data_IF_731955859760
#
_entry.id   IF_731955859760
#
_cell.length_a   1.000
_cell.length_b   1.000
_cell.length_c   1.000
_cell.angle_alpha   90.00
_cell.angle_beta   90.00
_cell.angle_gamma   90.00
#
_symmetry.space_group_name_H-M   'P 1'
#
loop_
_entity.id
_entity.type
_entity.pdbx_description
1 polymer ?
#
# COMPACT_ATOMS: atom_id res chain seq x y z
N UNK A 1 -2.49 -37.37 -23.77
CA UNK A 1 -1.74 -37.17 -22.51
C UNK A 1 -0.25 -36.42 -22.59
N UNK A 2 0.52 -36.83 -23.66
CA UNK A 2 1.78 -35.58 -23.95
C UNK A 2 1.66 -35.01 -24.15
N UNK A 3 1.19 -34.29 -24.73
CA UNK A 3 1.09 -33.07 -25.47
C UNK A 3 0.25 -31.84 -24.44
N UNK A 4 -0.74 -31.94 -23.68
CA UNK A 4 -1.40 -31.77 -22.19
C UNK A 4 -0.90 -31.69 -21.24
N UNK A 5 0.07 -32.36 -21.16
CA UNK A 5 1.09 -32.14 -19.76
C UNK A 5 2.64 -31.29 -20.48
N UNK A 6 2.84 -31.15 -21.68
CA UNK A 6 3.87 -30.31 -22.44
C UNK A 6 3.53 -28.89 -22.52
N UNK A 7 1.92 -28.16 -22.52
CA UNK A 7 1.33 -27.31 -22.69
C UNK A 7 0.60 -27.02 -20.75
N UNK A 8 0.26 -27.66 -20.35
CA UNK A 8 0.00 -27.02 -18.77
C UNK A 8 1.98 -26.92 -18.71
N UNK A 9 2.72 -27.28 -18.53
CA UNK A 9 4.35 -27.43 -18.30
C UNK A 9 4.70 -25.87 -18.85
N UNK A 10 4.31 -25.54 -20.19
CA UNK A 10 4.65 -24.34 -20.61
C UNK A 10 3.71 -23.04 -19.74
N UNK A 11 2.47 -23.34 -19.73
CA UNK A 11 1.57 -22.26 -19.46
C UNK A 11 1.99 -21.52 -17.57
N UNK A 12 2.40 -22.55 -16.82
CA UNK A 12 2.84 -22.19 -15.76
C UNK A 12 4.26 -21.80 -15.80
N UNK A 13 5.32 -22.12 -16.54
CA UNK A 13 6.32 -21.30 -16.68
C UNK A 13 6.11 -19.93 -17.30
N UNK A 14 5.62 -19.47 -18.03
CA UNK A 14 5.24 -18.23 -18.33
C UNK A 14 4.30 -17.47 -17.37
N UNK A 15 3.32 -17.90 -16.70
CA UNK A 15 3.02 -17.46 -15.52
C UNK A 15 4.28 -17.33 -14.14
N UNK A 16 5.45 -18.35 -13.96
CA UNK A 16 6.34 -17.63 -12.98
C UNK A 16 6.95 -16.46 -13.66
N UNK A 17 7.10 -16.14 -15.27
CA UNK A 17 7.73 -15.36 -15.39
C UNK A 17 7.40 -14.27 -15.48
N UNK A 18 5.77 -14.07 -15.18
CA UNK A 18 5.36 -13.00 -14.75
C UNK A 18 4.93 -12.89 -13.59
N UNK A 19 5.13 -13.50 -12.41
CA UNK A 19 5.74 -13.17 -11.67
C UNK A 19 6.68 -12.54 -10.59
N UNK A 20 7.86 -12.87 -11.54
CA UNK A 20 9.27 -11.93 -11.66
C UNK A 20 8.74 -10.49 -11.90
N UNK A 21 8.63 -10.65 -13.01
CA UNK A 21 8.69 -8.97 -13.38
C UNK A 21 7.52 -8.19 -12.52
N UNK A 22 6.98 -8.50 -12.09
CA UNK A 22 5.99 -7.76 -11.04
C UNK A 22 6.32 -7.53 -9.73
N UNK A 23 8.07 -8.16 -9.22
CA UNK A 23 8.69 -7.91 -8.50
C UNK A 23 10.19 -6.93 -8.50
N UNK A 24 10.03 -6.90 -9.95
CA UNK A 24 10.94 -5.80 -9.76
C UNK A 24 11.00 -4.30 -10.49
N UNK A 25 9.44 -3.80 -10.44
CA UNK A 25 9.20 -2.59 -10.34
C UNK A 25 9.28 -2.16 -9.33
N UNK A 26 9.86 -2.26 -8.17
CA UNK A 26 10.51 -1.65 -6.99
C UNK A 26 12.05 -1.27 -7.19
N UNK A 27 11.86 -0.47 -8.59
CA UNK A 27 13.19 0.74 -8.20
C UNK A 27 13.00 1.63 -8.06
N UNK A 28 13.10 1.66 -6.59
CA UNK A 28 13.11 3.24 -5.48
C UNK A 28 13.70 3.99 -6.43
N UNK A 29 13.11 4.48 -7.02
CA UNK A 29 14.29 6.23 -7.48
C UNK A 29 14.30 6.56 -6.07
N UNK A 30 15.86 7.31 -5.62
CA UNK A 30 17.09 7.87 -4.88
C UNK A 30 16.31 8.76 -4.73
N UNK A 31 15.20 9.19 -4.36
CA UNK A 31 14.55 10.66 -3.96
C UNK A 31 14.94 11.40 -2.63
N UNK A 32 16.15 12.18 -2.91
CA UNK A 32 17.12 12.46 -2.00
C UNK A 32 16.34 13.69 -1.56
N UNK A 33 15.09 13.76 -2.01
CA UNK A 33 14.25 14.77 -1.44
C UNK A 33 14.49 14.81 0.16
N UNK A 34 15.45 15.57 0.76
CA UNK A 34 15.07 16.14 2.00
C UNK A 34 14.42 15.52 3.27
N UNK A 35 14.76 15.77 4.36
CA UNK A 35 14.57 15.00 5.76
C UNK A 35 13.06 15.73 5.91
N UNK A 36 11.73 14.93 6.47
CA UNK A 36 10.73 15.68 7.05
C UNK A 36 11.36 16.65 8.52
N UNK A 37 10.61 17.60 8.52
CA UNK A 37 10.88 18.62 9.43
C UNK A 37 10.50 18.06 11.31
N UNK A 38 11.32 18.55 11.94
CA UNK A 38 10.89 17.92 13.51
C UNK A 38 9.74 18.58 13.67
N UNK A 39 8.96 17.92 14.34
CA UNK A 39 7.00 17.94 15.21
C UNK A 39 6.26 17.91 13.72
N UNK A 40 6.87 17.52 12.50
CA UNK A 40 5.84 17.31 11.75
C UNK A 40 4.80 15.71 12.06
N UNK A 41 3.65 15.61 12.21
CA UNK A 41 2.73 14.53 11.74
C UNK A 41 1.73 14.43 11.05
N UNK A 42 1.44 13.30 10.69
CA UNK A 42 0.75 13.02 9.19
C UNK A 42 -0.53 11.95 10.15
N UNK A 43 -1.37 12.67 10.00
CA UNK A 43 -2.67 11.59 10.70
C UNK A 43 -2.56 11.23 11.96
N UNK A 44 -1.81 11.58 12.87
CA UNK A 44 -1.41 11.07 14.37
C UNK A 44 -0.11 10.55 14.44
N UNK A 45 0.50 9.93 12.78
CA UNK A 45 1.43 8.95 13.04
C UNK A 45 3.20 10.02 13.06
N UNK A 46 4.22 10.22 13.82
CA UNK A 46 4.82 10.78 13.58
C UNK A 46 5.98 10.62 12.93
N UNK A 47 6.12 11.36 12.27
CA UNK A 47 7.32 11.45 10.63
C UNK A 47 8.00 12.35 10.49
N UNK A 48 8.32 12.84 11.95
CA UNK A 48 9.58 13.96 12.44
C UNK A 48 11.05 13.23 11.82
N UNK A 49 11.83 13.93 11.26
CA UNK A 49 13.40 13.42 10.97
C UNK A 49 13.11 12.51 9.80
N UNK A 50 12.39 11.76 9.11
CA UNK A 50 12.09 10.70 8.63
C UNK A 50 12.41 11.07 7.27
N UNK A 51 12.83 10.33 6.28
CA UNK A 51 13.51 11.07 4.86
C UNK A 51 12.12 10.11 4.26
N UNK A 52 12.16 10.55 3.17
CA UNK A 52 10.80 10.70 2.14
C UNK A 52 9.97 8.77 2.46
N UNK A 53 10.98 7.90 1.99
CA UNK A 53 10.36 6.66 1.82
C UNK A 53 9.98 5.79 3.02
N UNK A 54 10.50 6.42 3.90
CA UNK A 54 10.48 5.86 5.58
C UNK A 54 9.20 6.33 6.36
N UNK A 55 8.99 7.51 5.65
CA UNK A 55 7.87 8.01 6.00
C UNK A 55 6.05 7.19 5.27
N UNK A 56 6.87 7.41 3.61
CA UNK A 56 5.93 6.78 2.75
C UNK A 56 5.19 5.54 3.47
N UNK A 57 6.21 4.66 3.89
CA UNK A 57 6.46 3.07 4.48
C UNK A 57 5.72 3.35 5.46
N UNK A 58 5.46 4.39 6.63
CA UNK A 58 5.48 4.20 7.78
C UNK A 58 3.28 4.83 7.88
N UNK A 59 3.58 6.03 6.70
CA UNK A 59 1.75 6.43 6.71
C UNK A 59 0.79 5.37 5.96
N UNK A 60 1.61 4.70 4.86
CA UNK A 60 1.09 3.43 3.81
C UNK A 60 0.41 2.41 4.94
N UNK A 61 1.61 2.12 5.98
CA UNK A 61 1.14 1.12 7.01
C UNK A 61 0.06 1.24 7.61
N UNK A 62 0.00 2.30 8.33
CA UNK A 62 -1.22 3.32 8.77
C UNK A 62 -2.11 2.88 8.56
N UNK A 63 -2.27 3.19 7.60
CA UNK A 63 -3.58 3.25 6.05
C UNK A 63 -4.54 2.14 6.28
N UNK A 64 -3.27 1.11 5.87
CA UNK A 64 -3.79 -0.17 5.97
C UNK A 64 -4.16 -0.78 7.11
N UNK A 65 -4.08 -0.27 8.26
CA UNK A 65 -4.12 -0.72 9.52
C UNK A 65 -5.92 -0.26 9.46
N UNK A 66 -5.99 1.21 8.93
CA UNK A 66 -6.86 1.84 9.32
C UNK A 66 -8.03 1.50 8.15
N UNK A 67 -7.83 0.76 7.01
CA UNK A 67 -8.83 -0.06 6.16
C UNK A 67 -9.11 -1.17 5.83
N UNK A 68 -8.19 -1.77 6.68
CA UNK A 68 -8.18 -3.10 7.13
C UNK A 68 -9.32 -3.95 8.33
N UNK A 69 -9.93 -2.81 9.33
CA UNK A 69 -10.58 -2.80 9.83
C UNK A 69 -11.97 -3.52 9.68
N UNK A 70 -11.92 -4.67 10.21
CA UNK A 70 -13.41 -5.49 10.37
C UNK A 70 -14.39 -4.73 10.95
N UNK A 71 -15.73 -4.47 10.50
CA UNK A 71 -16.58 -3.85 10.56
C UNK A 71 -18.33 -5.47 10.87
N UNK A 72 -18.69 -4.40 11.54
CA UNK A 72 -20.27 -5.43 11.56
C UNK A 72 -21.10 -4.73 10.83
N UNK A 73 -21.90 -4.76 9.88
CA UNK A 73 -22.80 -4.34 9.50
C UNK A 73 -24.25 -4.96 10.08
N UNK A 74 -25.36 -4.36 10.36
CA UNK A 74 -26.74 -4.55 10.74
C UNK A 74 -27.66 -4.00 9.69
N UNK A 75 -28.40 -5.29 9.10
CA UNK A 75 -29.67 -4.51 8.54
C UNK A 75 -30.77 -5.37 9.07
N UNK A 76 -31.45 -4.68 9.28
CA UNK A 76 -32.71 -5.34 10.08
C UNK A 76 -32.62 -6.78 10.89
N UNK A 77 -33.03 -7.97 10.95
CA UNK A 77 -32.18 -9.19 11.50
C UNK A 77 -31.12 -9.86 10.89
N UNK A 78 -30.26 -9.54 9.60
CA UNK A 78 -29.58 -9.46 8.80
C UNK A 78 -28.18 -8.91 9.41
N UNK A 79 -26.83 -9.86 9.52
CA UNK A 79 -25.66 -9.29 9.75
C UNK A 79 -24.92 -9.94 8.90
N UNK A 80 -23.69 -9.08 8.12
CA UNK A 80 -22.43 -9.27 7.70
C UNK A 80 -21.12 -8.52 7.96
N UNK A 81 -20.00 -9.32 8.01
CA UNK A 81 -18.82 -8.96 8.54
C UNK A 81 -18.06 -8.55 7.10
N UNK A 82 -17.63 -7.49 7.24
CA UNK A 82 -16.42 -6.35 6.12
C UNK A 82 -15.72 -5.89 6.51
N UNK A 83 -14.84 -5.77 5.67
CA UNK A 83 -13.98 -4.28 5.84
C UNK A 83 -14.23 -3.12 5.09
N UNK A 84 -13.58 -1.89 6.24
CA UNK A 84 -13.86 -0.77 4.99
C UNK A 84 -13.40 -0.74 3.55
N UNK A 85 -12.29 -1.43 3.32
CA UNK A 85 -11.96 -1.46 1.63
C UNK A 85 -13.28 -1.84 1.33
N UNK A 86 -13.60 -2.90 1.64
CA UNK A 86 -14.64 -3.84 0.57
C UNK A 86 -15.73 -2.72 0.66
N UNK A 87 -16.32 -1.75 1.53
CA UNK A 87 -16.83 -0.88 1.48
C UNK A 87 -16.94 -0.01 0.32
N UNK A 88 -15.25 0.64 -0.26
CA UNK A 88 -14.97 1.29 -0.83
C UNK A 88 -14.29 2.28 -0.22
N UNK A 89 -13.69 2.32 1.53
CA UNK A 89 -12.95 3.48 1.81
C UNK A 89 -11.80 3.54 0.87
N UNK A 90 -11.15 4.30 0.73
CA UNK A 90 -9.81 4.52 0.08
C UNK A 90 -9.56 5.74 0.72
N UNK A 91 -8.02 5.48 0.47
CA UNK A 91 -6.83 7.04 0.75
C UNK A 91 -6.91 7.46 -0.43
N UNK A 92 -6.91 9.03 -0.37
CA UNK A 92 -7.33 10.10 -1.43
C UNK A 92 -5.97 11.22 -1.20
N UNK A 93 -5.24 11.02 0.28
CA UNK A 93 -4.50 12.32 0.42
C UNK A 93 -3.40 11.79 0.26
N UNK A 94 -2.65 10.81 -0.62
CA UNK A 94 -1.26 10.51 -1.19
C UNK A 94 -0.39 11.37 -0.88
N UNK A 95 -0.43 11.91 -1.67
CA UNK A 95 0.91 13.08 -1.76
C UNK A 95 1.10 13.82 -0.36
N UNK A 96 0.50 13.64 0.80
CA UNK A 96 0.62 14.29 2.02
C UNK A 96 2.28 14.08 2.77
N UNK A 97 2.94 13.35 2.53
CA UNK A 97 4.25 12.70 2.63
C UNK A 97 5.55 14.02 1.72
N UNK A 98 5.13 14.13 0.40
CA UNK A 98 5.19 15.43 -0.19
C UNK A 98 5.17 16.73 -0.13
N UNK A 99 3.89 16.83 0.37
CA UNK A 99 3.77 18.34 1.01
C UNK A 99 4.62 18.36 2.44
N UNK A 100 4.57 16.78 3.34
CA UNK A 100 5.21 17.26 4.34
C UNK A 100 6.80 17.45 4.58
N UNK A 101 7.77 16.90 2.79
CA UNK A 101 8.78 17.66 3.23
C UNK A 101 9.08 18.94 2.30
N UNK A 102 8.07 19.72 1.57
CA UNK A 102 7.81 20.89 1.65
C UNK A 102 7.60 21.78 2.62
N UNK A 103 7.05 21.48 3.58
CA UNK A 103 6.61 22.08 5.13
C UNK A 103 7.53 22.88 5.34
N UNK A 104 7.84 24.15 5.08
CA UNK A 104 8.57 25.33 5.92
C UNK A 104 9.71 24.77 5.44
N UNK A 105 9.89 24.96 4.48
CA UNK A 105 10.69 25.59 3.13
C UNK A 105 10.81 27.29 2.99
#
# INVERSE_FOLDING_TARGET
MKVIKRMTLLIMTFTLMFCISAFVMGAEKKDDKGTIKRGVRINGENVSGMKKKEATRKVRDAVNKKTNIKVKIKVGEYTCDTRLVDLGYEWSNVDVVDDAIEYGK
#
